data_IF_744311692944
#
_entry.id   IF_744311692944
#
_cell.length_a   1.000
_cell.length_b   1.000
_cell.length_c   1.000
_cell.angle_alpha   90.00
_cell.angle_beta   90.00
_cell.angle_gamma   90.00
#
_symmetry.space_group_name_H-M   'P 1'
#
loop_
_entity.id
_entity.type
_entity.pdbx_description
1 polymer ?
#
# COMPACT_ATOMS: atom_id res chain seq x y z
N UNK A 1 12.73 15.39 -20.28
CA UNK A 1 12.59 14.02 -19.24
C UNK A 1 13.74 14.01 -18.85
N UNK A 2 14.50 14.17 -18.30
CA UNK A 2 15.71 14.82 -17.64
C UNK A 2 15.86 13.44 -17.00
N UNK A 3 16.77 12.09 -17.75
CA UNK A 3 17.44 11.04 -17.25
C UNK A 3 17.50 11.08 -15.87
N UNK A 4 16.87 10.76 -14.73
CA UNK A 4 17.28 10.89 -13.29
C UNK A 4 18.81 10.28 -13.20
N UNK A 5 20.08 11.18 -12.87
CA UNK A 5 20.79 10.91 -12.29
C UNK A 5 20.78 10.08 -11.09
N UNK A 6 20.96 9.16 -11.05
CA UNK A 6 20.98 8.54 -10.10
C UNK A 6 22.63 8.49 -9.05
N UNK A 7 21.74 9.05 -8.31
CA UNK A 7 22.75 9.85 -6.66
C UNK A 7 22.72 8.76 -5.83
N UNK A 8 24.09 8.09 -5.64
CA UNK A 8 24.69 7.11 -4.57
C UNK A 8 23.33 7.03 -3.44
N UNK A 9 23.28 5.82 -2.97
CA UNK A 9 22.53 5.93 -1.93
C UNK A 9 20.91 6.02 -1.92
N UNK A 10 19.92 6.62 -2.88
CA UNK A 10 18.95 6.22 -3.46
C UNK A 10 18.18 4.74 -4.00
N UNK A 11 17.20 4.37 -3.36
CA UNK A 11 16.41 3.17 -4.09
C UNK A 11 15.05 3.95 -4.59
N UNK A 12 15.16 4.27 -5.88
CA UNK A 12 14.09 4.83 -6.67
C UNK A 12 12.62 4.03 -7.21
N UNK A 13 11.91 3.17 -7.08
CA UNK A 13 10.74 2.55 -7.31
C UNK A 13 9.55 2.96 -8.00
N UNK A 14 9.82 2.64 -9.86
CA UNK A 14 9.00 3.25 -10.85
C UNK A 14 7.72 2.31 -11.05
N UNK A 15 6.72 3.35 -10.65
CA UNK A 15 5.38 2.29 -10.84
C UNK A 15 4.36 3.09 -11.86
N UNK A 16 3.91 2.56 -12.60
CA UNK A 16 3.08 2.95 -13.75
C UNK A 16 2.22 3.93 -12.99
N UNK A 17 1.71 4.88 -13.33
CA UNK A 17 0.16 6.19 -12.83
C UNK A 17 -0.86 5.18 -12.78
N UNK A 18 -1.26 4.45 -14.06
CA UNK A 18 -2.32 3.94 -14.17
C UNK A 18 -2.66 2.41 -13.10
N UNK A 19 -1.96 2.41 -12.42
CA UNK A 19 -1.58 1.26 -11.45
C UNK A 19 -1.22 1.58 -10.00
N UNK A 20 -1.06 2.70 -10.55
CA UNK A 20 -0.89 3.13 -8.66
C UNK A 20 -2.60 3.27 -8.00
N UNK A 21 -3.64 4.02 -8.26
CA UNK A 21 -5.17 4.14 -7.97
C UNK A 21 -5.18 2.82 -7.38
N UNK A 22 -5.12 1.79 -7.82
CA UNK A 22 -5.41 0.19 -7.39
C UNK A 22 -4.53 0.02 -6.37
N UNK A 23 -3.63 -0.24 -6.09
CA UNK A 23 -2.04 -0.21 -5.12
C UNK A 23 -2.75 0.76 -3.62
N UNK A 24 -3.10 1.64 -4.44
CA UNK A 24 -3.73 2.71 -2.54
C UNK A 24 -4.73 2.75 -1.90
N UNK A 25 -5.49 1.64 -2.56
CA UNK A 25 -7.12 1.33 -2.08
C UNK A 25 -6.91 0.22 -2.09
N UNK A 26 -6.50 -0.72 -2.53
CA UNK A 26 -6.05 -2.34 -2.36
C UNK A 26 -5.94 -2.87 -0.81
N UNK A 27 -4.85 -1.68 -0.01
CA UNK A 27 -4.51 -2.68 1.18
C UNK A 27 -5.71 -2.14 2.20
N UNK A 28 -5.07 -2.96 3.13
CA UNK A 28 -5.80 -3.34 4.65
C UNK A 28 -4.89 -3.84 5.48
N UNK A 29 -5.18 -2.83 6.51
CA UNK A 29 -4.74 -3.29 7.83
C UNK A 29 -4.71 -3.93 8.94
N UNK A 30 -4.46 -4.98 9.29
CA UNK A 30 -4.68 -5.70 10.59
C UNK A 30 -4.19 -4.91 12.04
N UNK A 31 -5.42 -4.70 12.23
CA UNK A 31 -5.43 -3.75 13.96
C UNK A 31 -4.59 -4.33 14.84
N UNK A 32 -4.11 -5.48 14.86
CA UNK A 32 -3.83 -6.57 16.22
C UNK A 32 -2.04 -6.41 15.71
N UNK A 33 -1.90 -7.26 14.67
CA UNK A 33 -0.58 -7.53 14.36
C UNK A 33 -0.01 -6.24 13.36
N UNK A 34 -0.61 -5.32 12.90
CA UNK A 34 -0.20 -4.10 11.97
C UNK A 34 0.61 -4.17 10.68
N UNK A 35 -0.03 -5.40 10.48
CA UNK A 35 0.52 -5.58 8.70
C UNK A 35 -0.57 -5.49 8.11
N UNK A 36 -0.32 -4.96 6.76
CA UNK A 36 -0.49 -4.91 5.46
C UNK A 36 -1.10 -5.65 4.46
N UNK A 37 -2.13 -6.22 4.13
CA UNK A 37 -2.39 -7.34 3.21
C UNK A 37 -3.13 -6.29 1.68
N UNK A 38 -3.23 -7.27 0.81
CA UNK A 38 -3.45 -6.29 -0.32
C UNK A 38 -5.12 -6.52 -1.09
N UNK A 39 -5.67 -8.17 -0.64
CA UNK A 39 -7.12 -8.52 -1.34
C UNK A 39 -6.44 -9.02 -2.90
N UNK A 40 -5.52 -8.02 -3.80
CA UNK A 40 -5.23 -8.46 -5.11
C UNK A 40 -3.91 -9.15 -5.21
N UNK A 41 -2.86 -8.49 -4.71
CA UNK A 41 -1.25 -9.00 -4.55
C UNK A 41 -0.77 -9.88 -3.60
N UNK A 42 -1.01 -9.87 -2.42
CA UNK A 42 -1.47 -10.47 -1.30
C UNK A 42 -2.77 -10.41 -0.28
N UNK A 43 -3.27 -11.81 -1.21
CA UNK A 43 -4.60 -11.91 -0.66
C UNK A 43 -4.30 -12.78 0.89
N UNK A 44 -5.07 -12.95 1.83
CA UNK A 44 -5.09 -13.25 3.02
C UNK A 44 -5.16 -14.52 2.80
N UNK A 45 -4.70 -15.12 3.76
CA UNK A 45 -4.33 -16.51 3.93
C UNK A 45 -5.64 -17.33 5.13
N UNK A 46 -6.05 -16.67 6.03
CA UNK A 46 -7.37 -16.89 6.31
C UNK A 46 -8.54 -16.14 6.94
N UNK A 47 -10.11 -16.90 6.89
CA UNK A 47 -11.23 -16.23 7.11
C UNK A 47 -11.08 -14.78 8.52
N UNK A 48 -10.26 -14.97 9.77
CA UNK A 48 -10.01 -14.77 10.45
C UNK A 48 -9.23 -13.12 10.48
N UNK A 49 -8.37 -13.33 9.63
CA UNK A 49 -7.73 -11.61 9.29
C UNK A 49 -8.34 -11.45 8.38
N UNK A 50 -9.57 -11.94 7.83
CA UNK A 50 -10.59 -11.39 6.75
C UNK A 50 -11.82 -10.33 7.87
N UNK A 51 -11.95 -11.10 9.23
CA UNK A 51 -12.93 -10.20 10.01
C UNK A 51 -12.07 -8.88 10.47
N UNK A 52 -10.62 -9.31 10.44
CA UNK A 52 -10.21 -7.86 11.71
C UNK A 52 -9.59 -6.72 10.59
N UNK A 53 -9.16 -6.98 9.65
CA UNK A 53 -8.92 -5.89 8.57
C UNK A 53 -9.75 -4.70 8.72
N UNK A 54 -9.31 -3.65 8.58
CA UNK A 54 -9.66 -2.60 8.66
C UNK A 54 -9.06 -1.45 7.04
N UNK A 55 -10.00 -0.71 6.91
CA UNK A 55 -9.48 -0.15 5.56
C UNK A 55 -8.79 1.19 6.27
N UNK A 56 -7.70 1.95 5.70
CA UNK A 56 -6.91 3.26 6.55
C UNK A 56 -7.77 4.27 5.91
N UNK A 57 -7.94 5.51 7.27
CA UNK A 57 -8.79 6.70 6.37
C UNK A 57 -8.23 7.00 5.95
N UNK A 58 -6.67 7.49 5.34
CA UNK A 58 -5.78 8.25 4.50
C UNK A 58 -5.49 7.08 3.13
N UNK A 59 -6.11 6.38 2.53
CA UNK A 59 -6.42 5.77 1.81
C UNK A 59 -7.30 6.13 0.48
N UNK A 60 -6.40 7.23 0.20
CA UNK A 60 -7.48 7.79 -0.78
C UNK A 60 -6.28 8.23 -2.44
N UNK A 61 -6.93 8.32 -3.13
CA UNK A 61 -6.22 8.50 -4.16
C UNK A 61 -4.78 9.60 -4.02
N UNK A 62 -4.99 10.54 -3.71
CA UNK A 62 -4.42 11.79 -3.25
C UNK A 62 -3.41 11.80 -2.33
N UNK A 63 -3.51 10.70 -1.01
CA UNK A 63 -2.35 10.87 -0.03
C UNK A 63 -1.58 9.48 0.20
N UNK A 64 -1.74 8.26 0.08
CA UNK A 64 -0.71 6.95 -0.35
C UNK A 64 0.26 7.27 1.30
N UNK A 65 -0.54 7.00 2.16
CA UNK A 65 0.21 7.31 3.61
C UNK A 65 -0.47 6.64 4.56
N UNK A 66 -0.38 5.45 5.42
CA UNK A 66 -0.92 5.21 6.22
C UNK A 66 -0.39 5.66 7.73
N UNK A 67 -1.00 6.14 8.85
CA UNK A 67 -0.50 6.42 10.28
C UNK A 67 -1.50 5.54 11.14
N UNK A 68 -0.87 4.83 11.83
CA UNK A 68 -1.61 3.73 12.80
C UNK A 68 -1.86 4.80 14.04
N UNK A 69 -3.13 4.72 14.12
CA UNK A 69 -3.39 5.45 15.65
C UNK A 69 -2.76 4.96 16.58
#
# INVERSE_FOLDING_TARGET
MDKGELVANEIVVMVPRESFADRVVGPRLDSITSRRYHMTYSPRETEEIVAKLTRCFDDTVKNGTCIAA
#
